data_IF_049467895185
#
_entry.id   IF_049467895185
#
_cell.length_a   1.000
_cell.length_b   1.000
_cell.length_c   1.000
_cell.angle_alpha   90.00
_cell.angle_beta   90.00
_cell.angle_gamma   90.00
#
_symmetry.space_group_name_H-M   'P 1'
#
loop_
_entity.id
_entity.type
_entity.pdbx_description
1 polymer ?
#
# COMPACT_ATOMS: atom_id res chain seq x y z
N UNK A 1 -8.29 12.94 1.92
CA UNK A 1 -7.61 12.08 1.75
C UNK A 1 -7.59 10.38 1.61
N UNK A 2 -8.67 9.95 3.15
CA UNK A 2 -8.87 8.66 3.24
C UNK A 2 -10.19 8.58 2.53
N UNK A 3 -11.04 9.12 2.70
CA UNK A 3 -12.34 8.92 1.51
C UNK A 3 -12.03 8.68 -0.11
N UNK A 4 -10.60 9.40 -0.43
CA UNK A 4 -10.77 9.06 -2.11
C UNK A 4 -9.75 7.21 -1.50
N UNK A 5 -9.09 7.41 -1.03
CA UNK A 5 -8.51 5.82 -1.06
C UNK A 5 -9.74 4.85 -0.73
N UNK A 6 -10.49 5.02 0.62
CA UNK A 6 -12.00 3.99 0.22
C UNK A 6 -12.49 4.19 -0.99
N UNK A 7 -13.19 5.05 -1.89
CA UNK A 7 -13.33 4.76 -3.22
C UNK A 7 -12.67 4.17 -3.87
N UNK A 8 -11.26 4.47 -4.17
CA UNK A 8 -10.69 3.41 -4.88
C UNK A 8 -10.73 1.95 -4.36
N UNK A 9 -10.90 1.59 -3.53
CA UNK A 9 -10.73 0.16 -2.55
C UNK A 9 -12.22 -0.52 -2.95
N UNK A 10 -13.23 0.53 -3.10
CA UNK A 10 -14.55 0.14 -3.33
C UNK A 10 -14.33 -0.48 -5.45
N UNK A 11 -13.89 0.53 -5.49
CA UNK A 11 -14.06 0.25 -6.93
C UNK A 11 -13.43 -1.07 -7.43
N UNK A 12 -12.19 -1.07 -6.72
CA UNK A 12 -11.28 -2.23 -6.92
C UNK A 12 -12.35 -3.64 -6.59
N UNK A 13 -12.92 -3.58 -5.42
CA UNK A 13 -13.92 -4.57 -4.64
C UNK A 13 -14.82 -4.58 -6.28
N UNK A 14 -15.75 -3.58 -6.81
CA UNK A 14 -16.53 -4.10 -7.61
C UNK A 14 -15.76 -4.57 -9.14
N UNK A 15 -15.04 -3.57 -9.79
CA UNK A 15 -15.09 -4.03 -10.83
C UNK A 15 -14.01 -5.42 -10.92
N UNK A 16 -12.92 -5.67 -9.95
CA UNK A 16 -11.65 -6.63 -9.83
C UNK A 16 -11.99 -7.83 -9.36
N UNK A 17 -12.59 -7.79 -8.16
CA UNK A 17 -12.66 -8.64 -7.36
C UNK A 17 -13.48 -9.78 -7.80
N UNK A 18 -14.59 -9.56 -8.82
CA UNK A 18 -15.31 -11.03 -9.30
C UNK A 18 -14.73 -11.52 -10.28
N UNK A 19 -13.43 -10.61 -11.07
CA UNK A 19 -12.66 -11.34 -12.18
C UNK A 19 -11.41 -11.59 -11.50
N UNK A 20 -11.13 -11.55 -10.29
CA UNK A 20 -9.76 -12.16 -9.72
C UNK A 20 -9.76 -13.69 -9.19
N UNK A 21 -8.72 -14.29 -9.78
CA UNK A 21 -8.69 -15.91 -9.42
C UNK A 21 -8.13 -15.75 -8.39
N UNK A 22 -7.53 -15.08 -7.61
CA UNK A 22 -6.42 -14.80 -6.33
C UNK A 22 -7.32 -14.35 -5.13
N UNK A 23 -7.67 -15.33 -4.33
CA UNK A 23 -8.78 -15.38 -2.83
C UNK A 23 -7.65 -14.93 -2.28
N UNK A 24 -7.78 -13.41 -1.45
CA UNK A 24 -6.98 -13.15 -0.42
C UNK A 24 -7.11 -14.27 0.89
N UNK A 25 -5.86 -14.81 1.24
CA UNK A 25 -5.63 -16.01 2.23
C UNK A 25 -6.01 -15.72 4.10
N UNK A 26 -5.97 -14.30 4.28
CA UNK A 26 -6.30 -13.88 5.34
C UNK A 26 -7.73 -13.06 5.93
N UNK A 27 -7.85 -13.34 6.91
CA UNK A 27 -9.48 -13.16 7.13
C UNK A 27 -9.18 -11.97 8.46
N UNK A 28 -9.65 -10.72 8.31
CA UNK A 28 -10.38 -10.33 6.75
C UNK A 28 -9.65 -10.20 5.80
N UNK A 29 -9.98 -9.90 4.66
CA UNK A 29 -9.52 -10.01 3.43
C UNK A 29 -8.85 -8.56 3.44
N UNK A 30 -7.76 -8.65 2.40
CA UNK A 30 -6.76 -7.56 1.88
C UNK A 30 -7.63 -6.23 1.89
N UNK A 31 -8.71 -6.18 0.91
CA UNK A 31 -9.17 -4.99 0.96
C UNK A 31 -9.92 -4.99 2.04
N UNK A 32 -10.96 -5.38 2.74
CA UNK A 32 -11.41 -5.28 4.18
C UNK A 32 -10.70 -4.70 4.97
N UNK A 33 -9.62 -5.14 4.69
CA UNK A 33 -8.69 -4.69 6.42
C UNK A 33 -8.61 -3.53 5.47
N UNK A 34 -7.71 -3.13 4.66
CA UNK A 34 -7.29 -1.90 3.88
C UNK A 34 -8.67 -0.88 4.26
N UNK A 35 -9.75 -1.17 4.14
CA UNK A 35 -10.85 -0.07 4.11
C UNK A 35 -11.49 0.14 5.29
N UNK A 36 -11.52 -0.82 6.37
CA UNK A 36 -10.86 -0.54 7.90
C UNK A 36 -10.08 0.45 8.78
N UNK A 37 -8.57 0.29 7.78
CA UNK A 37 -7.57 0.75 8.34
C UNK A 37 -7.17 2.57 7.43
N UNK A 38 -8.42 2.71 6.68
CA UNK A 38 -8.75 3.86 5.87
C UNK A 38 -9.34 4.79 6.76
N UNK A 39 -10.41 3.83 7.27
CA UNK A 39 -11.59 4.68 8.23
C UNK A 39 -11.30 4.62 9.17
N UNK A 40 -10.44 3.93 10.43
CA UNK A 40 -9.60 4.10 11.86
C UNK A 40 -8.33 5.11 11.73
N UNK A 41 -7.40 5.19 11.12
CA UNK A 41 -6.31 5.69 10.74
C UNK A 41 -6.12 6.70 10.05
N UNK A 42 -5.30 7.72 10.21
CA UNK A 42 -4.81 8.30 9.24
C UNK A 42 -3.85 8.06 7.96
N UNK A 43 -4.34 8.53 6.39
CA UNK A 43 -4.11 7.99 5.16
C UNK A 43 -2.62 7.12 5.27
N UNK A 44 -1.43 8.00 5.95
CA UNK A 44 0.26 7.26 5.70
C UNK A 44 0.20 5.58 6.80
N UNK A 45 -1.30 6.35 7.88
CA UNK A 45 -0.57 4.72 9.29
C UNK A 45 -1.43 3.98 8.62
N UNK A 46 -2.68 3.73 7.70
CA UNK A 46 -3.47 3.04 7.31
C UNK A 46 -2.71 2.20 5.63
N UNK A 47 -1.76 3.10 5.46
CA UNK A 47 -1.12 2.66 4.06
C UNK A 47 -0.17 1.77 4.70
N UNK A 48 0.68 2.06 5.28
CA UNK A 48 1.54 0.84 5.96
C UNK A 48 0.52 -0.21 6.73
N UNK A 49 -0.25 0.14 7.66
CA UNK A 49 -0.68 -1.31 7.87
C UNK A 49 -1.10 -2.50 6.78
N UNK A 50 -1.61 -1.74 5.72
CA UNK A 50 -2.18 -2.30 4.45
C UNK A 50 -0.71 -2.95 3.67
N UNK A 51 -0.04 -2.14 3.49
CA UNK A 51 1.06 -2.38 2.53
C UNK A 51 1.68 -3.51 3.20
N UNK A 52 2.09 -3.60 4.79
CA UNK A 52 2.74 -4.93 5.31
C UNK A 52 1.43 -6.10 5.21
N UNK A 53 0.13 -5.86 5.24
CA UNK A 53 -0.65 -7.27 5.20
C UNK A 53 -0.45 -7.66 3.50
N UNK A 54 -0.52 -6.97 2.55
CA UNK A 54 -0.66 -7.01 1.45
C UNK A 54 1.00 -7.72 0.99
N UNK A 55 2.07 -7.44 1.28
CA UNK A 55 3.22 -8.53 1.64
C UNK A 55 2.95 -9.84 2.17
N UNK A 56 2.59 -9.81 3.42
CA UNK A 56 2.41 -10.87 3.93
C UNK A 56 1.24 -11.88 3.13
N UNK A 57 0.24 -11.34 2.32
CA UNK A 57 -0.40 -12.41 1.62
C UNK A 57 0.00 -12.79 0.24
N UNK A 58 1.01 -13.55 0.85
CA UNK A 58 1.63 -14.54 -0.28
C UNK A 58 1.19 -16.04 0.29
N UNK A 59 1.62 -17.12 -0.54
CA UNK A 59 1.47 -18.66 -0.50
C UNK A 59 2.54 -19.29 0.61
N UNK A 60 3.30 -18.16 0.83
CA UNK A 60 4.47 -18.83 1.48
C UNK A 60 4.10 -18.68 3.30
N UNK A 61 3.32 -17.64 3.59
CA UNK A 61 2.76 -17.17 5.02
C UNK A 61 1.58 -18.53 5.65
N UNK A 62 1.51 -18.88 6.33
CA UNK A 62 0.17 -19.43 6.94
C UNK A 62 -0.93 -18.27 7.12
N UNK A 63 -2.43 -18.67 6.92
CA UNK A 63 -3.24 -17.61 6.80
C UNK A 63 -3.18 -17.49 8.14
N UNK A 64 -3.45 -16.10 8.76
CA UNK A 64 -4.12 -16.09 10.19
C UNK A 64 -5.50 -15.29 10.24
N UNK A 65 -5.67 -15.12 11.26
CA UNK A 65 -6.70 -13.90 11.33
C UNK A 65 -6.09 -12.80 12.17
N UNK A 66 -6.38 -11.64 11.66
CA UNK A 66 -5.97 -10.44 12.14
C UNK A 66 -6.98 -9.28 12.16
N UNK A 67 -8.06 -8.51 13.06
CA UNK A 67 -8.54 -8.00 13.01
C UNK A 67 -7.62 -6.36 13.18
N UNK A 68 -8.33 -5.45 12.52
CA UNK A 68 -7.81 -3.70 12.59
C UNK A 68 -7.87 -3.96 13.94
N UNK A 69 -6.61 -3.04 14.56
CA UNK A 69 -6.26 -2.80 15.94
C UNK A 69 -7.21 -1.47 16.46
N UNK A 70 -7.78 -1.54 16.95
CA UNK A 70 -8.62 -0.26 17.85
C UNK A 70 -8.00 1.05 18.04
N UNK A 71 -8.61 1.93 17.69
CA UNK A 71 -7.83 3.42 18.15
C UNK A 71 -7.45 3.86 19.53
N UNK A 72 -6.41 3.40 19.91
CA UNK A 72 -6.51 4.00 21.72
C UNK A 72 -6.04 5.65 21.29
N UNK A 73 -7.71 6.17 22.07
CA UNK A 73 -7.07 7.32 22.10
C UNK A 73 -6.05 8.14 22.70
N UNK A 74 -4.82 8.32 22.00
CA UNK A 74 -4.12 9.16 22.70
C UNK A 74 -4.46 10.92 22.56
N UNK A 75 -4.24 11.42 23.37
CA UNK A 75 -4.22 12.67 23.81
C UNK A 75 -3.32 13.29 22.90
N UNK A 76 -3.82 14.18 22.24
CA UNK A 76 -3.11 15.04 21.37
C UNK A 76 -1.88 15.83 21.72
N UNK A 77 -0.85 15.19 21.47
CA UNK A 77 0.56 15.68 21.98
C UNK A 77 1.13 16.23 20.52
N UNK A 78 0.56 18.05 20.05
CA UNK A 78 1.19 18.34 18.87
C UNK A 78 2.89 18.21 18.54
N UNK A 79 3.18 16.62 18.33
CA UNK A 79 5.01 16.35 18.00
C UNK A 79 4.82 14.68 17.53
N UNK A 80 4.59 14.77 16.36
CA UNK A 80 5.21 13.95 14.92
C UNK A 80 4.69 13.99 13.85
N UNK A 81 4.17 15.11 13.06
CA UNK A 81 4.20 15.23 12.10
C UNK A 81 4.85 15.05 11.12
N UNK A 82 6.32 14.91 10.80
CA UNK A 82 7.23 15.50 9.96
C UNK A 82 8.29 14.48 9.60
N UNK A 83 8.47 13.22 10.25
CA UNK A 83 9.65 12.24 9.61
C UNK A 83 9.50 11.53 8.08
N UNK A 84 7.60 10.72 8.19
CA UNK A 84 7.49 10.01 7.32
C UNK A 84 7.22 10.85 6.10
N UNK A 85 7.06 12.01 5.63
CA UNK A 85 6.75 12.76 4.89
C UNK A 85 8.29 13.06 3.76
N UNK A 86 8.96 13.34 4.88
CA UNK A 86 10.53 13.59 4.28
C UNK A 86 10.63 12.26 3.66
N UNK A 87 10.55 10.76 4.52
CA UNK A 87 11.09 9.45 3.85
C UNK A 87 10.40 9.61 2.68
N UNK A 88 8.80 9.84 2.69
CA UNK A 88 8.15 9.18 0.83
C UNK A 88 7.94 10.46 0.24
N UNK A 89 8.70 11.17 0.65
CA UNK A 89 8.78 12.48 -0.58
C UNK A 89 10.46 12.36 -1.24
N UNK A 90 11.39 11.78 -0.04
CA UNK A 90 12.53 11.14 -1.00
C UNK A 90 12.58 10.11 -1.62
N UNK A 91 11.82 9.07 -1.09
CA UNK A 91 11.49 8.13 -2.11
C UNK A 91 10.93 8.22 -3.61
N UNK A 92 9.90 8.81 -3.64
CA UNK A 92 9.55 9.34 -4.68
C UNK A 92 10.60 10.10 -5.47
N UNK A 93 11.04 11.28 -5.30
CA UNK A 93 12.09 11.63 -5.25
C UNK A 93 13.13 10.66 -6.04
N UNK A 94 13.48 9.57 -5.22
CA UNK A 94 14.81 8.76 -5.28
C UNK A 94 13.95 8.05 -6.94
N UNK A 95 12.70 7.16 -6.97
CA UNK A 95 12.15 6.96 -7.74
C UNK A 95 11.77 7.59 -9.16
N UNK A 96 11.36 8.83 -9.09
CA UNK A 96 11.72 9.79 -10.22
C UNK A 96 13.32 9.80 -10.92
N UNK A 97 14.26 10.17 -10.25
CA UNK A 97 15.33 10.57 -10.45
C UNK A 97 15.70 8.58 -10.81
N UNK A 98 15.89 7.50 -10.41
CA UNK A 98 16.04 6.39 -10.69
C UNK A 98 15.41 6.47 -12.56
N UNK A 99 14.20 6.45 -12.48
CA UNK A 99 13.45 6.44 -13.75
C UNK A 99 14.31 7.15 -14.69
N UNK A 100 14.52 8.84 -14.63
CA UNK A 100 15.67 9.45 -15.26
C UNK A 100 16.79 8.55 -15.33
N UNK A 101 17.49 8.33 -14.92
CA UNK A 101 18.88 7.77 -14.98
C UNK A 101 18.93 6.58 -16.02
N UNK A 102 17.44 5.94 -15.33
CA UNK A 102 17.39 4.14 -16.64
C UNK A 102 17.13 4.52 -17.82
N UNK A 103 16.01 5.83 -18.12
CA UNK A 103 15.72 6.19 -19.69
C UNK A 103 16.81 6.94 -20.29
N UNK A 104 18.08 7.35 -19.34
CA UNK A 104 19.29 8.07 -19.99
C UNK A 104 20.32 6.85 -20.24
N UNK A 105 20.09 5.26 -19.38
CA UNK A 105 20.60 4.13 -19.85
C UNK A 105 20.17 3.48 -20.59
N UNK A 106 18.80 3.49 -21.06
CA UNK A 106 18.08 2.96 -22.43
C UNK A 106 18.22 3.45 -23.50
N UNK A 107 18.61 5.00 -24.02
CA UNK A 107 18.80 5.44 -25.03
C UNK A 107 20.50 5.26 -25.58
N UNK A 108 21.26 4.36 -25.38
CA UNK A 108 22.82 3.80 -25.35
C UNK A 108 22.55 2.62 -25.23
N UNK A 109 21.66 1.73 -25.49
CA UNK A 109 21.69 0.10 -25.76
C UNK A 109 20.68 -0.10 -26.51
N UNK A 110 20.16 -0.82 -27.59
CA UNK A 110 19.75 -1.61 -28.38
C UNK A 110 19.51 -3.27 -28.01
N UNK A 111 18.75 -3.11 -26.87
CA UNK A 111 18.39 -4.92 -26.38
C UNK A 111 17.32 -4.51 -25.85
N UNK A 112 16.50 -5.73 -26.29
CA UNK A 112 15.59 -6.14 -26.46
C UNK A 112 15.89 -7.06 -24.56
N UNK A 113 15.31 -7.16 -23.87
CA UNK A 113 14.85 -8.32 -22.81
C UNK A 113 13.36 -8.01 -21.99
N UNK A 114 13.15 -8.82 -22.41
CA UNK A 114 11.81 -9.36 -20.99
C UNK A 114 11.83 -9.60 -20.28
N UNK A 115 10.97 -8.80 -18.82
CA UNK A 115 11.43 -9.73 -17.56
C UNK A 115 9.83 -9.56 -17.05
N UNK A 116 8.62 -10.15 -17.33
CA UNK A 116 8.53 -11.44 -15.88
C UNK A 116 8.95 -11.06 -14.48
#
# INVERSE_FOLDING_TARGET
>A
MNKVAIHFIEWYQKEISPHSNHKCRHTPTCSAYAKECYTRFNFFKASFLTTKRILTCNPLFKPKYDPVPEKKEKKKTHASHDEWERAFLLFMFFFSLFSLLFNHFLSRKRFAFFFF
#
